data_IF_935674413556
#
_entry.id   IF_935674413556
#
_cell.length_a   1.000
_cell.length_b   1.000
_cell.length_c   1.000
_cell.angle_alpha   90.00
_cell.angle_beta   90.00
_cell.angle_gamma   90.00
#
_symmetry.space_group_name_H-M   'P 1'
#
loop_
_entity.id
_entity.type
_entity.pdbx_description
1 polymer ?
#
# COMPACT_ATOMS: atom_id res chain seq x y z
N UNK A 1 -6.43 -13.19 -21.60
CA UNK A 1 -4.75 -13.80 -21.19
C UNK A 1 -4.20 -14.11 -19.56
N UNK A 2 -3.94 -15.06 -19.84
CA UNK A 2 -3.80 -15.76 -18.78
C UNK A 2 -2.64 -14.58 -17.53
N UNK A 3 -2.89 -14.55 -16.69
CA UNK A 3 -2.26 -13.44 -15.25
C UNK A 3 -1.08 -14.11 -14.66
N UNK A 4 0.55 -13.90 -14.51
CA UNK A 4 1.09 -14.96 -13.30
C UNK A 4 0.19 -14.72 -11.94
N UNK A 5 1.07 -16.14 -11.64
CA UNK A 5 0.72 -16.61 -10.34
C UNK A 5 1.46 -15.70 -9.27
N UNK A 6 2.65 -15.43 -9.66
CA UNK A 6 3.74 -14.42 -8.91
C UNK A 6 3.71 -13.18 -9.68
N UNK A 7 3.46 -12.32 -8.50
CA UNK A 7 4.61 -10.64 -9.35
C UNK A 7 5.42 -10.11 -7.88
N UNK A 8 6.94 -9.86 -8.64
CA UNK A 8 7.58 -9.53 -7.62
C UNK A 8 8.29 -8.05 -8.22
N UNK A 9 7.83 -7.20 -6.90
CA UNK A 9 8.22 -5.50 -6.93
C UNK A 9 9.44 -5.74 -6.01
N UNK A 10 10.61 -6.10 -6.62
CA UNK A 10 12.08 -5.95 -5.58
C UNK A 10 12.95 -4.77 -6.04
N UNK A 11 12.26 -3.48 -6.29
CA UNK A 11 13.00 -2.16 -6.27
C UNK A 11 12.34 -0.79 -4.83
N UNK A 12 12.74 -1.49 -4.08
CA UNK A 12 12.39 -0.74 -2.39
C UNK A 12 12.17 0.83 -2.56
N UNK A 13 12.99 1.28 -3.61
CA UNK A 13 12.60 2.87 -3.60
C UNK A 13 11.30 3.63 -4.67
N UNK A 14 11.12 3.18 -5.40
CA UNK A 14 9.74 2.95 -6.27
C UNK A 14 9.11 2.02 -6.81
N UNK A 15 9.11 0.98 -5.78
CA UNK A 15 7.92 -0.03 -6.43
C UNK A 15 6.47 -0.03 -6.11
N UNK A 16 6.04 1.14 -4.99
CA UNK A 16 4.91 1.57 -4.84
C UNK A 16 3.98 2.42 -6.09
N UNK A 17 5.16 3.27 -6.49
CA UNK A 17 4.24 3.98 -7.72
C UNK A 17 4.02 3.21 -9.05
N UNK A 18 4.93 2.07 -8.83
CA UNK A 18 4.20 0.93 -10.23
C UNK A 18 2.94 0.52 -9.90
N UNK A 19 2.66 0.47 -8.73
CA UNK A 19 1.57 -0.08 -8.70
C UNK A 19 -0.05 0.24 -9.27
N UNK A 20 -0.02 1.12 -9.67
CA UNK A 20 -1.07 2.02 -10.20
C UNK A 20 -1.42 0.99 -11.91
N UNK A 21 -0.11 1.17 -11.82
CA UNK A 21 0.02 -0.20 -13.97
C UNK A 21 -1.33 -1.23 -13.16
N UNK A 22 -1.56 -1.95 -12.30
CA UNK A 22 -2.12 -3.28 -12.51
C UNK A 22 -3.63 -2.68 -12.51
N UNK A 23 -4.41 -1.11 -12.39
CA UNK A 23 -5.24 -1.02 -13.27
C UNK A 23 -5.62 -1.59 -14.64
N UNK A 24 -4.08 -1.94 -15.11
CA UNK A 24 -4.39 -2.45 -16.58
C UNK A 24 -4.40 -3.77 -16.95
N UNK A 25 -4.51 -4.62 -16.06
CA UNK A 25 -5.02 -6.05 -16.26
C UNK A 25 -6.62 -6.16 -16.10
N UNK A 26 -6.95 -7.46 -16.63
CA UNK A 26 -8.33 -8.02 -16.36
C UNK A 26 -8.80 -8.50 -15.45
N UNK A 27 -10.09 -7.25 -14.80
CA UNK A 27 -10.53 -7.60 -13.76
C UNK A 27 -11.69 -9.02 -14.34
N UNK A 28 -11.25 -10.10 -14.39
CA UNK A 28 -11.72 -11.63 -14.43
C UNK A 28 -12.70 -11.90 -13.29
N UNK A 29 -13.95 -12.12 -13.66
CA UNK A 29 -14.85 -12.90 -12.86
C UNK A 29 -14.39 -14.23 -12.95
N UNK A 30 -14.72 -14.32 -14.08
CA UNK A 30 -14.60 -15.43 -14.80
C UNK A 30 -13.12 -16.46 -14.08
N UNK A 31 -12.97 -17.28 -13.39
CA UNK A 31 -12.46 -18.19 -12.92
C UNK A 31 -12.42 -18.65 -13.98
N UNK A 32 -11.15 -18.62 -15.19
CA UNK A 32 -10.75 -19.46 -16.55
C UNK A 32 -10.67 -20.67 -15.34
N UNK A 33 -11.55 -21.91 -16.05
CA UNK A 33 -11.38 -23.12 -15.64
C UNK A 33 -9.66 -23.71 -15.61
N UNK A 34 -9.28 -23.47 -14.70
CA UNK A 34 -7.87 -23.38 -14.94
C UNK A 34 -6.84 -22.60 -14.38
N UNK A 35 -7.70 -21.26 -13.29
CA UNK A 35 -6.52 -20.03 -13.03
C UNK A 35 -6.63 -20.36 -11.58
N UNK A 36 -5.27 -20.60 -11.14
CA UNK A 36 -5.11 -21.33 -9.53
C UNK A 36 -5.05 -20.18 -8.07
N UNK A 37 -6.30 -19.57 -8.66
CA UNK A 37 -6.53 -17.96 -7.59
C UNK A 37 -5.58 -16.44 -8.64
N UNK A 38 -5.82 -15.60 -7.12
CA UNK A 38 -5.48 -14.12 -7.98
C UNK A 38 -4.30 -14.77 -7.74
N UNK A 39 -3.68 -13.36 -8.59
CA UNK A 39 -2.18 -12.97 -8.73
C UNK A 39 -1.40 -12.37 -7.52
N UNK A 40 -0.51 -12.95 -6.65
CA UNK A 40 0.25 -12.57 -5.60
C UNK A 40 1.33 -12.22 -5.60
N UNK A 41 1.29 -10.31 -5.50
CA UNK A 41 1.99 -9.59 -6.06
C UNK A 41 2.80 -9.59 -3.96
N UNK A 42 4.37 -9.46 -4.31
CA UNK A 42 5.17 -9.24 -3.93
C UNK A 42 6.04 -7.91 -3.52
N UNK A 43 5.70 -6.72 -3.31
CA UNK A 43 6.24 -5.16 -3.12
C UNK A 43 7.30 -5.39 -1.77
N UNK A 44 8.13 -4.96 -2.43
CA UNK A 44 9.23 -4.61 -1.34
C UNK A 44 9.73 -2.88 -0.98
N UNK A 45 9.51 -2.62 -0.15
CA UNK A 45 9.08 -0.75 0.09
C UNK A 45 10.04 -0.70 1.69
N UNK A 46 10.69 0.32 0.88
CA UNK A 46 10.99 1.45 2.56
C UNK A 46 9.85 1.76 3.30
N UNK A 47 9.76 1.72 4.69
CA UNK A 47 8.77 2.38 5.46
C UNK A 47 9.76 2.70 6.42
N UNK A 48 9.14 3.66 6.81
CA UNK A 48 9.54 4.55 8.61
C UNK A 48 8.27 4.58 9.05
N UNK A 49 8.22 4.42 10.43
CA UNK A 49 7.59 4.42 11.91
C UNK A 49 7.58 5.79 12.06
N UNK A 50 5.65 6.38 12.47
CA UNK A 50 5.86 7.45 13.38
C UNK A 50 6.95 7.67 14.76
N UNK A 51 7.73 8.35 14.46
CA UNK A 51 9.11 8.58 16.09
C UNK A 51 8.53 8.89 16.83
N UNK A 52 8.17 8.25 17.80
CA UNK A 52 6.97 9.24 19.10
C UNK A 52 8.00 9.97 19.86
N UNK A 53 9.33 9.70 19.70
CA UNK A 53 10.21 10.96 20.30
C UNK A 53 10.70 11.74 19.18
N UNK A 54 10.42 11.97 18.22
CA UNK A 54 10.40 13.27 17.03
C UNK A 54 9.52 13.99 17.23
N UNK A 55 8.81 14.63 18.84
CA UNK A 55 8.02 16.12 18.84
C UNK A 55 9.59 16.76 19.19
N UNK A 56 9.19 17.67 17.74
CA UNK A 56 9.89 18.70 17.44
C UNK A 56 11.61 18.53 17.28
N UNK A 57 12.00 18.35 16.11
CA UNK A 57 13.60 18.91 15.81
C UNK A 57 13.27 19.70 14.21
N UNK A 58 13.11 20.75 14.30
CA UNK A 58 12.96 21.54 13.40
C UNK A 58 14.13 21.86 12.26
N UNK A 59 14.03 21.94 10.96
CA UNK A 59 15.18 22.44 9.95
C UNK A 59 14.15 22.58 8.92
N UNK A 60 14.30 23.69 9.12
CA UNK A 60 13.99 25.23 7.77
C UNK A 60 13.65 23.98 6.51
N UNK A 61 12.40 24.56 5.09
CA UNK A 61 11.36 25.50 5.25
C UNK A 61 10.08 24.01 4.40
N UNK A 62 9.14 24.89 5.17
CA UNK A 62 8.00 24.64 4.67
C UNK A 62 6.80 24.86 5.40
N UNK A 63 6.21 26.04 4.97
CA UNK A 63 5.12 26.92 5.82
C UNK A 63 3.91 26.26 6.45
N UNK A 64 4.13 26.13 7.30
CA UNK A 64 2.26 26.06 8.20
C UNK A 64 0.97 25.22 7.40
N UNK A 65 1.01 24.72 7.61
CA UNK A 65 -0.71 23.42 8.45
C UNK A 65 -0.17 23.08 9.74
N UNK A 66 -1.01 23.85 10.77
CA UNK A 66 -0.64 23.57 12.23
C UNK A 66 -2.02 22.22 12.19
N UNK A 67 -1.14 21.15 12.95
CA UNK A 67 -1.87 19.93 13.71
C UNK A 67 -3.20 19.05 13.54
N UNK A 68 -3.25 18.86 13.46
CA UNK A 68 -4.32 17.83 13.58
C UNK A 68 -3.78 16.25 14.26
N UNK A 69 -2.29 16.24 15.14
CA UNK A 69 -1.80 14.74 14.57
C UNK A 69 -1.84 14.04 16.35
N UNK A 70 -3.04 13.97 17.36
CA UNK A 70 -2.85 13.49 18.32
C UNK A 70 -4.49 12.98 18.81
N UNK A 71 -4.40 12.43 17.80
CA UNK A 71 -6.08 11.46 18.01
C UNK A 71 -5.53 10.01 17.75
N UNK A 72 -4.43 9.67 17.33
CA UNK A 72 -4.26 8.22 16.83
C UNK A 72 -2.42 7.85 17.66
N UNK A 73 -2.98 6.91 17.76
CA UNK A 73 -1.02 6.17 18.18
C UNK A 73 -0.08 6.12 16.44
N UNK A 74 1.32 6.09 17.36
CA UNK A 74 2.35 6.12 15.84
C UNK A 74 2.58 4.66 15.51
N UNK A 75 2.30 5.36 13.91
CA UNK A 75 2.55 3.73 13.19
C UNK A 75 3.85 2.80 13.38
N UNK A 76 4.06 2.15 13.61
CA UNK A 76 5.24 1.20 13.28
C UNK A 76 5.23 0.92 11.56
N UNK A 77 6.59 0.70 11.17
CA UNK A 77 7.39 0.74 10.12
C UNK A 77 6.34 -0.52 9.42
N UNK A 78 6.09 -0.91 9.71
CA UNK A 78 5.04 -2.05 8.88
C UNK A 78 3.54 -1.52 8.53
N UNK A 79 2.97 -0.87 9.39
CA UNK A 79 1.48 0.04 9.05
C UNK A 79 1.88 0.95 7.94
N UNK A 80 2.79 1.41 8.47
CA UNK A 80 3.33 2.67 7.22
C UNK A 80 3.77 2.15 5.70
N UNK A 81 4.69 0.71 5.36
CA UNK A 81 4.50 -0.02 4.42
C UNK A 81 3.68 -0.11 3.42
N UNK A 82 2.30 -0.66 4.61
CA UNK A 82 1.05 -0.79 3.75
C UNK A 82 0.21 0.23 3.29
N UNK A 83 0.16 1.27 4.30
CA UNK A 83 -0.26 2.11 4.13
C UNK A 83 0.10 3.07 2.39
N UNK A 84 1.77 2.85 2.06
CA UNK A 84 1.86 3.34 1.26
C UNK A 84 1.87 2.10 -0.31
N UNK A 85 1.75 0.64 0.05
CA UNK A 85 1.25 0.15 -0.79
C UNK A 85 -0.13 0.65 -1.15
N UNK A 86 -1.17 0.23 -0.01
CA UNK A 86 -2.70 0.79 -0.43
C UNK A 86 -2.85 2.46 -1.23
N UNK A 87 -2.18 3.45 -0.33
CA UNK A 87 -2.25 4.91 -1.98
C UNK A 87 -1.32 4.65 -2.84
N UNK A 88 -0.39 3.65 -3.56
CA UNK A 88 -0.05 3.46 -4.88
C UNK A 88 -1.12 2.23 -5.69
N UNK A 89 -2.12 1.84 -4.95
CA UNK A 89 -3.15 0.64 -5.45
C UNK A 89 -4.46 1.61 -5.58
N UNK A 90 -5.00 2.31 -4.74
CA UNK A 90 -6.18 3.21 -4.59
C UNK A 90 -5.77 4.46 -4.93
N UNK A 91 -6.61 5.23 -5.85
CA UNK A 91 -5.80 6.35 -6.38
C UNK A 91 -6.76 7.38 -5.00
N UNK A 92 -6.35 8.11 -4.85
CA UNK A 92 -6.90 8.98 -3.41
C UNK A 92 -8.56 9.31 -3.74
N UNK A 93 -9.59 8.78 -2.98
CA UNK A 93 -11.02 9.04 -3.66
C UNK A 93 -11.11 10.62 -2.57
N UNK A 94 -11.12 11.52 -3.53
CA UNK A 94 -11.51 13.08 -3.27
C UNK A 94 -10.11 14.14 -3.06
N UNK A 95 -10.34 14.58 -3.43
CA UNK A 95 -9.04 16.00 -3.23
C UNK A 95 -9.27 16.14 -1.65
N UNK A 96 -10.21 15.96 -0.66
CA UNK A 96 -10.03 16.75 0.69
C UNK A 96 -9.60 15.33 1.28
N UNK A 97 -8.40 14.45 1.56
CA UNK A 97 -7.39 13.68 2.12
C UNK A 97 -6.16 13.51 1.66
N UNK A 98 -5.66 14.90 1.84
CA UNK A 98 -4.16 15.37 1.95
C UNK A 98 -3.41 14.52 2.76
N UNK A 99 -3.44 13.54 2.90
CA UNK A 99 -2.75 12.67 4.19
C UNK A 99 -3.07 11.12 4.09
N UNK A 100 -1.68 10.68 4.24
CA UNK A 100 -1.75 9.11 3.62
C UNK A 100 -3.14 8.50 4.71
N UNK A 101 -4.03 8.14 4.14
CA UNK A 101 -5.18 7.36 4.61
C UNK A 101 -4.94 6.33 5.28
N UNK A 102 -4.54 6.47 6.51
CA UNK A 102 -4.49 5.49 7.57
C UNK A 102 -5.70 4.70 7.39
N UNK A 103 -5.23 3.16 7.52
CA UNK A 103 -5.88 1.67 7.74
C UNK A 103 -6.01 1.63 6.18
N UNK A 104 -4.84 1.72 5.28
CA UNK A 104 -4.44 0.93 4.27
C UNK A 104 -4.79 -0.60 4.46
N UNK A 105 -4.23 -1.84 5.35
CA UNK A 105 -4.88 -2.80 5.91
C UNK A 105 -6.32 -2.91 5.37
N UNK A 106 -7.38 -2.66 6.39
CA UNK A 106 -8.78 -2.55 6.37
C UNK A 106 -9.07 -2.60 5.33
N UNK A 107 -8.38 -1.62 4.30
CA UNK A 107 -9.22 -1.53 3.25
C UNK A 107 -8.73 -2.22 1.95
N UNK A 108 -7.75 -3.01 2.22
CA UNK A 108 -7.15 -4.11 1.39
C UNK A 108 -7.84 -5.38 1.32
N UNK A 109 -7.80 -5.39 2.67
CA UNK A 109 -8.90 -6.79 3.58
C UNK A 109 -10.12 -6.69 3.36
N UNK A 110 -10.71 -6.00 3.44
CA UNK A 110 -12.19 -5.30 3.24
C UNK A 110 -12.32 -5.44 1.25
N UNK A 111 -11.33 -5.37 1.13
CA UNK A 111 -10.95 -6.03 -0.87
C UNK A 111 -10.62 -7.10 -0.94
N UNK A 112 -10.72 -8.69 -0.01
CA UNK A 112 -10.47 -9.70 -0.24
C UNK A 112 -8.49 -10.23 -0.16
N UNK A 113 -7.64 -8.93 -0.18
CA UNK A 113 -6.34 -8.73 -0.93
C UNK A 113 -5.68 -9.32 -0.35
N UNK A 114 -5.86 -9.97 1.47
CA UNK A 114 -5.30 -10.86 2.00
C UNK A 114 -3.59 -10.62 1.98
N UNK A 115 -3.42 -9.25 2.96
CA UNK A 115 -2.16 -8.92 2.79
C UNK A 115 -1.51 -9.62 3.78
N UNK A 116 -0.15 -9.81 3.29
CA UNK A 116 0.98 -10.39 4.59
C UNK A 116 2.10 -9.37 4.58
N UNK A 117 2.71 -9.31 5.84
CA UNK A 117 3.90 -8.30 6.14
C UNK A 117 5.18 -8.88 6.37
N UNK A 118 5.82 -8.63 6.05
CA UNK A 118 7.59 -9.21 6.33
C UNK A 118 8.60 -8.07 6.34
N UNK A 119 9.45 -7.91 7.46
CA UNK A 119 10.25 -7.43 8.31
C UNK A 119 11.28 -7.86 7.52
N UNK A 120 12.15 -7.42 6.51
CA UNK A 120 13.71 -8.35 5.88
C UNK A 120 14.52 -7.55 6.31
N UNK A 121 14.62 -6.11 6.56
CA UNK A 121 16.50 -5.93 7.02
C UNK A 121 16.26 -4.57 7.52
N UNK A 122 16.97 -3.96 8.17
CA UNK A 122 17.15 -2.93 8.50
C UNK A 122 17.96 -2.01 7.56
N UNK A 123 18.04 -0.83 7.30
CA UNK A 123 19.06 0.02 6.11
C UNK A 123 19.48 0.62 7.11
N UNK A 124 18.98 1.74 8.22
CA UNK A 124 19.26 2.88 8.52
C UNK A 124 18.66 2.54 9.92
N UNK A 125 18.44 3.46 11.42
CA UNK A 125 17.63 3.54 12.22
C UNK A 125 16.59 4.42 12.38
N UNK A 126 15.47 3.39 12.23
CA UNK A 126 14.31 3.53 12.18
C UNK A 126 13.78 4.31 10.05
N UNK A 127 14.57 3.22 10.11
CA UNK A 127 14.14 2.53 8.07
C UNK A 127 14.42 1.01 7.50
N UNK A 128 13.48 0.53 7.69
CA UNK A 128 13.20 -1.03 7.31
C UNK A 128 12.62 -1.18 5.70
N UNK A 129 13.05 -1.92 5.71
CA UNK A 129 12.48 -3.04 4.00
C UNK A 129 11.53 -3.89 4.70
N UNK A 130 10.50 -3.20 4.21
CA UNK A 130 9.42 -4.50 4.40
C UNK A 130 8.69 -5.13 2.87
N UNK A 131 8.06 -6.25 3.29
CA UNK A 131 7.89 -6.60 2.33
C UNK A 131 6.85 -7.06 2.46
N UNK A 132 5.19 -6.20 2.07
CA UNK A 132 4.40 -6.35 1.90
C UNK A 132 4.15 -7.43 0.73
N UNK A 133 3.17 -8.77 1.24
CA UNK A 133 2.48 -9.19 0.17
C UNK A 133 0.98 -9.66 -0.15
N UNK A 134 0.00 -9.80 -1.08
CA UNK A 134 -1.07 -9.15 -1.38
C UNK A 134 -1.78 -10.12 -2.53
N UNK A 135 -3.34 -10.30 -2.90
CA UNK A 135 -3.35 -11.00 -3.59
C UNK A 135 -4.20 -10.19 -4.46
N UNK A 136 -3.99 -9.99 -5.41
CA UNK A 136 -4.38 -9.12 -6.97
C UNK A 136 -5.98 -9.84 -7.05
N UNK A 137 -7.60 -9.15 -6.24
CA UNK A 137 -8.57 -9.53 -6.54
C UNK A 137 -8.94 -8.95 -7.94
N UNK A 138 -10.10 -9.42 -8.22
CA UNK A 138 -11.17 -9.19 -9.00
C UNK A 138 -11.69 -7.76 -8.57
N UNK A 139 -11.98 -7.69 -7.37
CA UNK A 139 -12.60 -6.30 -6.54
C UNK A 139 -11.59 -5.16 -6.39
N UNK A 140 -10.43 -5.24 -6.20
CA UNK A 140 -9.34 -4.75 -6.20
C UNK A 140 -8.91 -3.81 -7.63
N UNK A 141 -8.78 -4.61 -8.61
CA UNK A 141 -8.59 -4.26 -10.30
C UNK A 141 -9.77 -3.34 -10.67
N UNK A 142 -10.91 -4.00 -10.30
CA UNK A 142 -12.82 -2.94 -10.65
C UNK A 142 -12.39 -1.73 -9.61
N UNK A 143 -12.07 -2.02 -8.88
CA UNK A 143 -11.55 -0.49 -7.94
C UNK A 143 -10.63 0.39 -8.32
N UNK A 144 -9.28 -0.30 -9.20
CA UNK A 144 -8.82 0.42 -9.97
C UNK A 144 -8.87 0.82 -10.95
N UNK A 145 -9.58 0.03 -11.66
CA UNK A 145 -10.34 0.84 -13.25
C UNK A 145 -11.40 1.70 -13.01
N UNK A 146 -11.88 2.25 -11.57
CA UNK A 146 -13.06 3.10 -11.40
C UNK A 146 -14.19 2.58 -11.34
N UNK A 147 -14.54 1.29 -11.07
CA UNK A 147 -15.44 0.46 -11.28
C UNK A 147 -16.20 0.63 -9.67
N UNK A 148 -16.74 1.21 -9.49
CA UNK A 148 -17.53 1.30 -7.84
C UNK A 148 -18.55 -0.22 -7.70
N UNK A 149 -17.97 -0.90 -7.03
CA UNK A 149 -18.58 -1.92 -6.18
C UNK A 149 -19.88 -1.19 -5.10
N UNK A 150 -21.36 -1.74 -5.92
CA UNK A 150 -22.31 -0.92 -5.48
C UNK A 150 -22.60 -2.23 -4.16
#
# INVERSE_FOLDING_TARGET
RVLPHHLVLNFPLASPDFLGALRWWPASDVADEGAEGPTRVHVYTFARGDDPDKGGEGGEEEKGYQNSSSLHPPRNAIEAAVDLVADGLLPPLSLSQRGSPRGGRATLDGLGCRVVTREVRDVAPGKLVVLVSFDATSDLLRRMQGYDSE
#
